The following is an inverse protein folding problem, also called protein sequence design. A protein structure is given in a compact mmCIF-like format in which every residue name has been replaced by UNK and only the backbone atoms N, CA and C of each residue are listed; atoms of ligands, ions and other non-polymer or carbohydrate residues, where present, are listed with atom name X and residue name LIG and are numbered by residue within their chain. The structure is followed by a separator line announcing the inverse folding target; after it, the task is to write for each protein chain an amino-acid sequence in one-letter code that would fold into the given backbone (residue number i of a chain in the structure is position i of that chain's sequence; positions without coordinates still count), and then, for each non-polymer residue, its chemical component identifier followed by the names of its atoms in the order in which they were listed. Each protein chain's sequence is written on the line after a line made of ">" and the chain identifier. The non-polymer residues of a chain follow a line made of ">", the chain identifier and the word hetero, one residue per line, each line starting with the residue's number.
data_IF_831412320067
#
_entry.id   IF_831412320067
#
_cell.length_a   1.000
_cell.length_b   1.000
_cell.length_c   1.000
_cell.angle_alpha   90.00
_cell.angle_beta   90.00
_cell.angle_gamma   90.00
#
_symmetry.space_group_name_H-M   'P 1'
#
loop_
_entity.id
_entity.type
_entity.pdbx_description
1 polymer ?
#
# COMPACT_ATOMS: atom_id res chain seq x y z
N UNK A 1 36.35 8.21 27.07
CA UNK A 1 37.03 7.33 27.99
C UNK A 1 36.37 5.99 28.14
N UNK A 2 36.18 4.96 27.91
CA UNK A 2 35.73 4.20 28.09
C UNK A 2 36.06 2.92 28.93
N UNK A 3 35.77 3.78 29.93
CA UNK A 3 35.96 2.95 31.68
C UNK A 3 34.41 2.52 31.94
N UNK A 4 34.32 1.13 31.77
CA UNK A 4 33.00 0.26 32.43
C UNK A 4 33.19 0.08 33.62
N UNK A 5 32.49 -0.35 34.74
CA UNK A 5 32.71 -0.98 36.52
C UNK A 5 32.72 -2.48 36.21
N UNK A 6 32.22 -3.25 34.81
CA UNK A 6 32.13 -4.27 34.57
C UNK A 6 33.04 -4.58 33.09
N UNK A 7 33.30 -6.16 33.01
CA UNK A 7 33.24 -6.89 32.27
C UNK A 7 32.45 -6.74 31.12
N UNK A 8 32.68 -6.33 29.74
CA UNK A 8 31.53 -6.07 28.95
C UNK A 8 30.98 -7.53 28.27
N UNK A 9 29.83 -7.41 28.65
CA UNK A 9 29.01 -8.65 28.41
C UNK A 9 29.09 -9.24 27.07
N UNK A 10 30.02 -10.20 26.09
CA UNK A 10 30.09 -10.45 24.70
C UNK A 10 29.33 -10.28 23.87
N UNK A 11 27.99 -10.64 24.69
CA UNK A 11 26.58 -10.54 23.67
C UNK A 11 25.49 -9.29 23.35
N UNK A 12 26.83 -8.03 24.16
CA UNK A 12 26.10 -6.76 23.74
C UNK A 12 26.35 -6.53 21.84
N UNK A 13 27.34 -7.19 21.55
CA UNK A 13 27.05 -6.71 20.39
C UNK A 13 26.38 -7.43 19.59
N UNK A 14 25.75 -8.92 19.94
CA UNK A 14 24.11 -8.85 18.85
C UNK A 14 22.93 -8.38 19.02
N UNK A 15 22.99 -7.76 20.99
CA UNK A 15 21.41 -7.34 21.58
C UNK A 15 21.39 -5.63 21.35
N UNK A 16 22.21 -4.94 20.98
CA UNK A 16 21.85 -3.34 21.46
C UNK A 16 21.78 -3.05 19.71
N UNK A 17 20.88 -2.22 19.95
CA UNK A 17 20.67 -1.56 18.47
C UNK A 17 22.08 -0.67 17.69
N UNK A 18 22.65 0.04 18.82
CA UNK A 18 24.08 0.99 17.86
C UNK A 18 25.24 -0.34 17.19
N UNK A 19 24.92 -2.01 17.50
CA UNK A 19 25.51 -2.69 16.45
C UNK A 19 24.87 -3.36 15.70
N UNK A 20 23.46 -3.34 15.40
CA UNK A 20 22.52 -3.77 14.18
C UNK A 20 23.12 -2.87 13.06
N UNK A 21 23.60 -2.05 13.02
CA UNK A 21 23.46 -0.94 12.12
C UNK A 21 24.26 -1.37 11.34
N UNK A 22 23.81 -1.90 9.41
CA UNK A 22 24.97 -2.57 8.19
C UNK A 22 25.55 -1.72 7.84
N UNK A 23 27.17 -2.07 7.26
CA UNK A 23 28.17 -1.16 6.77
C UNK A 23 27.99 -1.08 5.59
N UNK A 24 28.15 -0.14 4.78
CA UNK A 24 27.99 0.44 3.35
C UNK A 24 28.41 -0.65 3.07
N UNK A 25 29.22 -1.63 2.89
CA UNK A 25 29.79 -2.63 2.07
C UNK A 25 28.39 -3.94 1.73
N UNK A 26 28.22 -3.84 3.38
CA UNK A 26 26.76 -4.96 3.58
C UNK A 26 25.41 -4.21 3.01
N UNK A 27 25.27 -2.79 2.83
CA UNK A 27 23.91 -2.38 2.47
C UNK A 27 24.29 -2.45 0.96
N UNK A 28 25.71 -2.76 0.03
CA UNK A 28 25.66 -2.26 -1.13
C UNK A 28 25.43 -3.97 -1.71
N UNK A 29 26.15 -4.81 -0.88
CA UNK A 29 25.88 -6.76 -1.38
C UNK A 29 24.18 -6.55 -1.42
N UNK A 30 23.58 -6.07 -0.34
CA UNK A 30 21.72 -6.36 -0.42
C UNK A 30 21.37 -5.55 -1.40
N UNK A 31 22.11 -4.64 -1.96
CA UNK A 31 21.00 -3.41 -2.46
C UNK A 31 21.06 -4.66 -4.10
N UNK A 32 22.64 -4.72 -4.58
CA UNK A 32 22.88 -5.48 -5.65
C UNK A 32 21.76 -6.97 -5.66
N UNK A 33 21.64 -7.80 -4.86
CA UNK A 33 21.34 -9.24 -4.79
C UNK A 33 19.72 -9.18 -4.70
N UNK A 34 19.39 -8.44 -3.92
CA UNK A 34 17.78 -7.96 -4.37
C UNK A 34 17.41 -7.09 -5.71
N UNK A 35 18.37 -5.91 -6.29
CA UNK A 35 17.92 -5.41 -7.69
C UNK A 35 18.18 -6.87 -8.89
N UNK A 36 19.21 -7.97 -8.38
CA UNK A 36 19.19 -8.94 -9.26
C UNK A 36 17.88 -9.46 -9.02
N UNK A 37 17.19 -9.69 -7.95
CA UNK A 37 15.87 -10.05 -7.73
C UNK A 37 16.20 -11.99 -7.30
N UNK A 38 17.07 -11.95 -6.46
CA UNK A 38 17.47 -12.88 -5.53
C UNK A 38 16.44 -13.20 -3.97
N UNK A 39 16.11 -14.36 -3.86
CA UNK A 39 15.06 -14.45 -2.64
C UNK A 39 15.94 -13.89 -1.14
N UNK A 40 15.06 -13.04 -0.51
CA UNK A 40 15.37 -12.91 0.56
C UNK A 40 16.32 -14.16 1.58
N UNK A 41 15.57 -15.06 2.15
CA UNK A 41 16.78 -16.04 2.16
C UNK A 41 17.63 -16.46 2.03
N UNK A 42 17.89 -16.24 0.45
CA UNK A 42 19.50 -16.26 -0.13
C UNK A 42 20.44 -15.46 0.25
N UNK A 43 19.60 -14.40 0.37
CA UNK A 43 20.86 -13.38 0.32
C UNK A 43 21.32 -12.94 1.85
N UNK A 44 20.14 -13.66 2.86
CA UNK A 44 20.26 -13.76 4.32
C UNK A 44 21.72 -14.60 3.83
N UNK A 45 21.26 -16.05 3.93
CA UNK A 45 22.53 -16.62 3.75
C UNK A 45 24.25 -16.63 3.02
N UNK A 46 24.09 -15.83 1.99
CA UNK A 46 25.01 -15.34 1.39
C UNK A 46 25.61 -14.42 2.49
N UNK A 47 25.45 -13.61 3.17
CA UNK A 47 25.52 -12.29 4.03
C UNK A 47 26.38 -13.07 5.17
N UNK A 48 25.99 -14.48 6.12
CA UNK A 48 26.35 -14.73 6.88
C UNK A 48 27.11 -15.34 6.71
N UNK A 49 27.83 -15.86 5.70
CA UNK A 49 28.90 -16.71 4.72
C UNK A 49 30.04 -15.49 5.26
N UNK A 50 29.16 -14.14 4.27
CA UNK A 50 30.23 -13.08 4.16
C UNK A 50 30.92 -12.26 5.66
N UNK A 51 29.95 -12.67 6.30
CA UNK A 51 30.12 -11.99 7.53
C UNK A 51 30.51 -12.54 8.82
N UNK A 52 31.51 -13.43 8.81
CA UNK A 52 31.25 -14.09 9.93
C UNK A 52 31.88 -13.66 11.21
N UNK A 53 32.08 -12.02 11.69
CA UNK A 53 32.25 -11.65 12.19
C UNK A 53 31.14 -11.09 13.41
N UNK A 54 29.61 -10.71 12.41
CA UNK A 54 28.96 -10.45 12.72
C UNK A 54 27.43 -10.70 12.47
N UNK A 55 26.49 -10.97 13.65
CA UNK A 55 25.26 -10.98 13.76
C UNK A 55 24.50 -10.30 13.13
N UNK A 56 23.85 -11.40 11.80
CA UNK A 56 22.64 -10.60 11.31
C UNK A 56 21.64 -11.24 11.49
N UNK A 57 20.53 -9.97 11.76
CA UNK A 57 19.29 -9.87 11.69
C UNK A 57 17.96 -10.15 10.80
N UNK A 58 17.64 -10.73 10.77
CA UNK A 58 16.73 -11.73 9.52
C UNK A 58 15.49 -9.99 9.30
N UNK A 59 15.37 -9.58 10.29
CA UNK A 59 14.72 -8.51 10.10
C UNK A 59 15.02 -7.89 10.09
N UNK A 60 16.16 -6.65 10.01
CA UNK A 60 16.94 -5.75 9.75
C UNK A 60 17.71 -6.04 7.97
N UNK A 61 17.40 -7.18 7.43
CA UNK A 61 17.67 -7.51 5.98
C UNK A 61 16.56 -7.23 5.50
N UNK A 62 15.40 -7.48 5.88
CA UNK A 62 13.93 -7.83 5.43
C UNK A 62 13.88 -5.95 5.25
N UNK A 63 13.72 -5.14 6.37
CA UNK A 63 13.72 -3.66 6.20
C UNK A 63 14.94 -2.85 5.40
N UNK A 64 15.84 -3.68 5.38
CA UNK A 64 16.71 -2.67 4.28
C UNK A 64 16.35 -3.30 2.74
N UNK A 65 15.90 -4.74 2.34
CA UNK A 65 15.09 -4.41 1.32
C UNK A 65 13.94 -3.92 0.96
N UNK A 66 13.03 -3.85 2.02
CA UNK A 66 12.05 -2.98 2.02
C UNK A 66 12.51 -1.55 1.39
N UNK A 67 13.30 -0.80 2.24
CA UNK A 67 14.06 0.60 1.64
C UNK A 67 14.37 0.65 0.71
N UNK A 68 15.23 0.00 -0.21
CA UNK A 68 15.53 -0.36 -1.54
C UNK A 68 14.58 -0.81 -2.35
N UNK A 69 13.33 -1.73 -2.10
CA UNK A 69 12.32 -1.67 -3.02
C UNK A 69 11.93 -0.12 -3.09
N UNK A 70 11.32 0.24 -1.81
CA UNK A 70 10.40 1.29 -1.47
C UNK A 70 10.96 2.67 -2.30
N UNK A 71 12.77 2.84 -2.12
CA UNK A 71 13.70 3.70 -3.08
C UNK A 71 13.42 3.68 -4.77
N UNK A 72 13.27 2.58 -4.96
CA UNK A 72 12.98 2.50 -6.89
C UNK A 72 11.60 2.15 -7.07
N UNK A 73 10.81 2.20 -6.24
CA UNK A 73 9.40 2.90 -6.24
C UNK A 73 8.50 4.38 -5.84
N UNK A 74 9.85 5.39 -5.35
CA UNK A 74 9.62 6.55 -5.15
C UNK A 74 8.84 7.39 -6.17
N UNK A 75 8.52 6.69 -7.50
CA UNK A 75 8.37 7.79 -8.10
C UNK A 75 6.66 7.44 -8.22
N UNK A 76 6.03 6.44 -7.81
CA UNK A 76 4.52 6.29 -7.75
C UNK A 76 4.01 5.98 -6.56
N UNK A 77 2.90 6.67 -5.69
CA UNK A 77 2.13 5.67 -4.64
C UNK A 77 1.57 4.66 -5.19
N UNK A 78 1.22 3.82 -4.55
CA UNK A 78 0.44 2.99 -4.55
C UNK A 78 -1.03 2.81 -5.21
N UNK A 79 -1.72 4.12 -4.61
CA UNK A 79 -3.00 4.99 -4.65
C UNK A 79 -2.40 5.57 -6.21
N UNK A 80 -1.61 6.45 -6.77
CA UNK A 80 -1.10 6.52 -7.87
C UNK A 80 -0.97 5.26 -8.87
N UNK A 81 -0.73 4.00 -8.51
CA UNK A 81 -0.76 2.97 -9.85
C UNK A 81 -2.17 2.85 -10.22
N UNK A 82 -3.07 2.57 -8.92
CA UNK A 82 -4.10 1.99 -9.02
C UNK A 82 -5.37 3.44 -9.71
N UNK A 83 -4.79 4.66 -9.59
CA UNK A 83 -5.36 5.57 -10.58
C UNK A 83 -5.05 5.64 -11.89
N UNK A 84 -3.70 5.20 -12.30
CA UNK A 84 -3.37 5.40 -13.42
C UNK A 84 -3.89 3.98 -14.28
N UNK A 85 -4.00 2.94 -13.80
CA UNK A 85 -4.60 1.88 -13.77
C UNK A 85 -5.86 2.04 -14.25
N UNK A 86 -6.86 2.59 -13.76
CA UNK A 86 -8.22 2.64 -14.21
C UNK A 86 -8.49 3.68 -15.35
N UNK A 87 -7.29 4.58 -14.94
CA UNK A 87 -7.52 5.32 -16.50
C UNK A 87 -7.31 4.86 -17.84
N UNK A 88 -5.73 4.13 -17.99
CA UNK A 88 -5.87 3.51 -18.77
C UNK A 88 -6.69 2.38 -19.00
N UNK A 89 -7.45 1.74 -18.55
CA UNK A 89 -8.70 0.48 -18.47
C UNK A 89 -10.21 1.31 -18.78
N UNK A 90 -9.81 2.93 -18.69
CA UNK A 90 -10.82 3.56 -19.17
C UNK A 90 -10.77 4.00 -20.43
N UNK A 91 -9.67 4.21 -21.21
CA UNK A 91 -9.14 4.48 -22.57
C UNK A 91 -9.51 3.14 -23.25
N UNK A 92 -9.27 2.29 -22.98
CA UNK A 92 -9.82 0.68 -23.42
C UNK A 92 -11.22 0.47 -23.33
N UNK A 93 -12.06 1.01 -22.36
CA UNK A 93 -13.32 0.86 -21.79
C UNK A 93 -13.82 2.20 -21.69
N UNK A 94 -14.53 3.22 -22.49
CA UNK A 94 -15.14 4.42 -22.17
C UNK A 94 -16.24 4.25 -21.45
N UNK A 95 -16.81 2.97 -21.16
CA UNK A 95 -17.77 3.10 -20.24
C UNK A 95 -17.59 2.83 -18.99
N UNK A 96 -15.88 2.67 -18.42
CA UNK A 96 -15.72 2.54 -17.24
C UNK A 96 -16.16 3.67 -16.55
N UNK A 97 -16.81 4.27 -15.59
CA UNK A 97 -16.97 5.44 -14.56
C UNK A 97 -15.90 5.49 -13.96
N UNK A 98 -14.34 6.60 -13.84
CA UNK A 98 -13.87 6.72 -12.59
C UNK A 98 -13.40 8.12 -12.43
N UNK A 99 -13.74 8.62 -10.74
CA UNK A 99 -13.77 9.84 -10.39
C UNK A 99 -12.78 9.97 -9.27
N UNK A 100 -11.84 10.53 -9.21
CA UNK A 100 -10.88 11.12 -8.70
C UNK A 100 -10.72 13.01 -7.95
N UNK A 101 -10.42 12.98 -7.45
CA UNK A 101 -10.05 13.84 -6.74
C UNK A 101 -8.62 14.10 -6.01
N UNK A 102 -8.11 14.61 -6.21
CA UNK A 102 -6.90 15.33 -5.59
C UNK A 102 -6.58 16.64 -4.65
N UNK A 103 -5.91 16.55 -3.42
CA UNK A 103 -5.59 17.83 -2.94
C UNK A 103 -4.22 18.03 -2.65
N UNK A 104 -4.37 19.62 -2.19
CA UNK A 104 -2.79 19.88 -0.98
C UNK A 104 -1.47 20.20 -2.34
N UNK A 105 0.00 20.56 -2.10
CA UNK A 105 0.70 20.99 -3.12
C UNK A 105 1.62 20.14 -3.53
N UNK A 106 1.16 18.82 -3.18
CA UNK A 106 1.91 17.40 -3.85
C UNK A 106 0.66 16.18 -4.32
N UNK A 107 -0.34 17.22 -4.89
CA UNK A 107 -1.67 16.76 -5.34
C UNK A 107 -1.89 15.53 -5.28
N UNK A 108 -2.13 14.98 -4.02
CA UNK A 108 -2.19 13.60 -3.46
C UNK A 108 -3.58 13.53 -3.72
N UNK A 109 -3.82 12.11 -4.03
CA UNK A 109 -5.17 11.20 -3.91
C UNK A 109 -5.83 11.31 -2.83
N UNK A 110 -6.72 11.98 -2.56
CA UNK A 110 -7.68 12.25 -1.47
C UNK A 110 -8.84 11.22 -1.60
N UNK A 111 -9.80 10.87 -2.58
CA UNK A 111 -10.71 10.03 -3.51
C UNK A 111 -10.62 10.18 -4.63
N UNK A 112 -10.99 8.70 -4.25
CA UNK A 112 -11.36 7.65 -5.52
C UNK A 112 -12.34 7.10 -6.00
N UNK A 113 -13.25 7.34 -6.86
CA UNK A 113 -14.30 6.22 -7.07
C UNK A 113 -14.40 5.69 -8.77
N UNK A 114 -14.73 4.04 -8.38
CA UNK A 114 -15.04 3.91 -10.19
C UNK A 114 -15.87 2.54 -9.55
N UNK A 115 -16.54 2.57 -11.17
CA UNK A 115 -17.72 2.02 -11.75
C UNK A 115 -17.71 1.23 -13.03
N UNK A 116 -17.62 -0.05 -13.15
CA UNK A 116 -18.12 -0.64 -14.30
C UNK A 116 -19.13 -0.14 -15.21
N UNK A 117 -19.59 -0.45 -16.43
CA UNK A 117 -20.92 -0.38 -17.16
C UNK A 117 -21.87 -1.10 -16.02
N UNK A 118 -21.53 -2.79 -16.03
CA UNK A 118 -22.80 -3.24 -15.68
C UNK A 118 -22.97 -3.21 -14.32
N UNK A 119 -22.07 -2.23 -13.37
CA UNK A 119 -22.40 -1.54 -12.27
C UNK A 119 -23.40 -0.29 -12.12
N UNK A 120 -23.21 0.51 -13.14
CA UNK A 120 -23.78 1.45 -12.73
C UNK A 120 -25.14 0.85 -13.56
N UNK A 121 -25.55 -0.10 -14.59
CA UNK A 121 -26.91 -0.41 -14.80
C UNK A 121 -27.09 -1.10 -13.63
N UNK A 122 -26.68 -1.54 -12.64
CA UNK A 122 -27.19 -2.66 -11.42
C UNK A 122 -27.69 -0.91 -10.44
N UNK A 123 -26.90 0.03 -10.32
CA UNK A 123 -27.08 0.74 -9.65
C UNK A 123 -28.29 1.58 -10.22
N UNK A 124 -28.51 1.46 -11.20
CA UNK A 124 -29.87 2.46 -11.70
C UNK A 124 -31.11 1.46 -11.77
N UNK A 125 -30.93 0.82 -11.98
CA UNK A 125 -32.37 -0.35 -11.34
C UNK A 125 -32.03 -0.88 -9.63
N UNK A 126 -31.44 -0.60 -9.01
CA UNK A 126 -31.79 -1.54 -7.52
C UNK A 126 -31.31 -0.60 -6.97
N UNK A 127 -31.03 0.94 -6.83
CA UNK A 127 -30.54 1.57 -5.66
C UNK A 127 -31.25 1.79 -4.70
N UNK A 128 -32.59 0.63 -3.92
CA UNK A 128 -33.20 0.86 -2.97
C UNK A 128 -33.04 0.45 -1.64
N UNK A 129 -32.10 -0.20 -1.78
CA UNK A 129 -31.36 -1.34 -0.62
C UNK A 129 -30.20 -0.46 -1.01
N UNK A 130 -28.98 -0.29 -0.01
CA UNK A 130 -27.58 0.31 -0.36
C UNK A 130 -27.00 -0.46 0.96
N UNK A 131 -25.90 -1.18 0.66
CA UNK A 131 -24.86 -1.61 2.03
C UNK A 131 -23.60 -1.03 1.73
N UNK A 132 -23.07 -0.06 2.98
CA UNK A 132 -21.88 0.45 2.55
C UNK A 132 -21.04 -0.39 3.71
N UNK A 133 -20.12 -0.91 3.02
CA UNK A 133 -18.82 -1.35 4.20
C UNK A 133 -17.61 -0.94 4.13
N UNK A 134 -17.28 -0.30 5.20
CA UNK A 134 -15.65 0.50 5.34
C UNK A 134 -14.56 -0.24 6.10
N UNK A 135 -13.47 -0.72 5.24
CA UNK A 135 -12.74 -1.00 5.99
C UNK A 135 -11.60 0.10 6.67
N UNK A 136 -12.06 0.05 7.83
CA UNK A 136 -11.03 1.56 8.52
C UNK A 136 -9.33 1.09 8.46
N UNK A 137 -8.51 2.00 7.50
CA UNK A 137 -7.38 2.50 8.11
C UNK A 137 -6.11 1.36 8.33
N UNK A 138 -6.64 0.29 8.52
CA UNK A 138 -5.55 -0.87 8.29
C UNK A 138 -4.67 -0.90 7.12
N UNK A 139 -4.59 -0.70 5.95
CA UNK A 139 -3.60 -0.76 5.21
C UNK A 139 -2.64 0.41 5.26
N UNK A 140 -1.43 0.48 4.86
CA UNK A 140 0.05 0.93 4.66
C UNK A 140 -0.16 2.71 4.60
N UNK A 141 -1.79 2.94 3.89
CA UNK A 141 -1.60 3.90 3.40
C UNK A 141 -2.36 5.03 4.21
N UNK A 142 -3.21 4.49 5.49
CA UNK A 142 -4.29 5.25 6.07
C UNK A 142 -5.35 5.45 5.32
N UNK A 143 -5.69 4.90 4.19
CA UNK A 143 -6.62 4.96 3.30
C UNK A 143 -8.12 4.19 4.34
N UNK A 144 -9.00 4.38 3.26
CA UNK A 144 -10.47 3.66 3.90
C UNK A 144 -11.25 3.38 2.33
N UNK A 145 -11.08 2.09 2.39
CA UNK A 145 -11.65 1.26 1.16
C UNK A 145 -13.39 1.33 1.50
N UNK A 146 -14.14 1.55 0.65
CA UNK A 146 -15.33 1.70 0.66
C UNK A 146 -15.73 0.75 -0.23
N UNK A 147 -16.74 -0.18 -0.13
CA UNK A 147 -17.45 -0.85 -0.92
C UNK A 147 -18.95 0.03 -0.91
N UNK A 148 -19.57 -0.22 -1.86
CA UNK A 148 -20.75 -0.01 -2.48
C UNK A 148 -21.55 -1.07 -2.46
N UNK A 149 -22.44 -1.73 -1.99
CA UNK A 149 -23.43 -2.97 -2.45
C UNK A 149 -24.43 -2.68 -2.80
N UNK A 150 -25.79 -3.25 -3.40
CA UNK A 150 -26.96 -3.27 -3.31
C UNK A 150 -27.55 -4.54 -3.27
N UNK A 151 -29.11 -4.74 -3.06
CA UNK A 151 -29.79 -6.09 -3.22
C UNK A 151 -30.14 -6.18 -4.11
N UNK A 152 -30.10 -6.87 -5.17
CA UNK A 152 -31.14 -7.43 -6.32
C UNK A 152 -31.94 -7.78 -6.40
N UNK A 153 -33.55 -7.88 -7.23
CA UNK A 153 -34.30 -8.43 -6.64
C UNK A 153 -34.87 -10.01 -6.67
N UNK A 154 -33.55 -10.61 -6.37
CA UNK A 154 -33.45 -11.88 -6.53
C UNK A 154 -32.61 -12.34 -5.05
N UNK A 155 -32.49 -11.19 -4.48
CA UNK A 155 -31.97 -10.75 -2.65
C UNK A 155 -30.83 -11.44 -2.50
N UNK A 156 -29.74 -11.09 -3.80
CA UNK A 156 -28.77 -11.54 -4.00
C UNK A 156 -27.91 -9.77 -3.89
N UNK A 157 -26.44 -9.96 -3.06
CA UNK A 157 -25.71 -8.73 -2.59
C UNK A 157 -24.98 -8.51 -3.96
N UNK A 158 -24.63 -7.15 -4.68
CA UNK A 158 -24.00 -7.29 -5.72
C UNK A 158 -23.47 -5.76 -5.56
N UNK A 159 -21.97 -5.92 -6.22
CA UNK A 159 -21.45 -4.68 -6.06
C UNK A 159 -21.71 -3.95 -6.80
N UNK A 160 -22.09 -2.63 -6.88
CA UNK A 160 -21.75 -1.29 -7.84
C UNK A 160 -21.13 -0.14 -8.09
N UNK A 161 -20.21 -0.29 -6.62
CA UNK A 161 -18.91 0.72 -6.86
C UNK A 161 -17.97 0.30 -6.06
N UNK A 162 -16.59 0.77 -6.12
CA UNK A 162 -15.95 0.63 -4.83
C UNK A 162 -15.03 2.05 -5.10
N UNK A 163 -14.56 2.94 -3.99
CA UNK A 163 -13.85 3.71 -4.07
C UNK A 163 -12.97 3.90 -2.44
N UNK A 164 -12.02 4.65 -2.26
CA UNK A 164 -11.30 5.09 -1.70
C UNK A 164 -11.05 6.49 -1.44
N UNK A 165 -10.98 6.33 -0.01
CA UNK A 165 -11.50 7.91 0.89
C UNK A 165 -9.70 8.03 1.71
N UNK A 166 -9.41 9.26 2.01
CA UNK A 166 -8.73 9.71 2.84
C UNK A 166 -9.15 9.72 4.40
N UNK A 167 -10.45 10.05 4.24
CA UNK A 167 -11.41 10.21 5.81
C UNK A 167 -12.52 9.48 5.51
N UNK A 168 -13.39 9.48 6.92
CA UNK A 168 -14.98 9.25 7.07
C UNK A 168 -15.32 10.20 7.64
N UNK A 169 -15.14 11.31 6.68
CA UNK A 169 -16.35 12.90 6.69
C UNK A 169 -17.45 12.19 5.77
N UNK A 170 -18.87 13.08 6.33
CA UNK A 170 -19.82 13.61 5.57
C UNK A 170 -19.42 13.89 4.68
N UNK A 171 -18.66 15.03 3.95
CA UNK A 171 -18.10 15.42 2.76
C UNK A 171 -17.64 14.20 2.04
N UNK A 172 -16.98 13.35 2.64
CA UNK A 172 -16.25 12.30 1.52
C UNK A 172 -17.04 11.31 1.35
N UNK A 173 -18.35 10.99 2.09
CA UNK A 173 -19.21 10.16 1.37
C UNK A 173 -20.34 11.33 1.13
N UNK A 174 -20.62 12.31 0.60
CA UNK A 174 -21.42 13.00 -0.24
C UNK A 174 -20.72 13.22 -1.36
N UNK A 175 -19.36 13.58 -1.96
CA UNK A 175 -19.09 13.28 -3.20
C UNK A 175 -18.87 11.80 -3.78
N UNK A 176 -18.83 10.62 -2.93
CA UNK A 176 -19.28 9.46 -2.94
C UNK A 176 -20.56 9.02 -4.05
N UNK A 177 -21.37 9.92 -2.88
CA UNK A 177 -22.72 9.71 -3.84
C UNK A 177 -22.95 10.40 -5.13
N UNK A 178 -22.39 11.51 -5.07
CA UNK A 178 -22.57 12.48 -6.17
C UNK A 178 -21.84 11.98 -6.97
N UNK A 179 -20.65 11.05 -6.93
CA UNK A 179 -19.67 10.45 -8.10
C UNK A 179 -20.99 9.23 -8.41
N UNK A 180 -21.74 8.67 -7.66
CA UNK A 180 -22.53 7.58 -8.12
C UNK A 180 -23.86 8.06 -8.87
N UNK A 181 -24.18 9.17 -8.29
CA UNK A 181 -25.31 9.72 -9.57
C UNK A 181 -24.64 10.19 -10.78
N UNK A 182 -23.70 11.23 -10.65
CA UNK A 182 -23.08 10.96 -11.72
C UNK A 182 -22.71 10.28 -12.90
N UNK A 183 -22.33 9.03 -12.44
CA UNK A 183 -21.99 7.80 -13.61
C UNK A 183 -23.51 6.96 -13.92
N UNK A 184 -24.58 7.33 -13.57
CA UNK A 184 -26.30 7.09 -14.23
C UNK A 184 -26.72 7.91 -14.27
#
# INVERSE_FOLDING_TARGET
>A
ENQHNHKLVETIAALAPSYRKFTPEIQEDVRLLATCGVRSGAIIEVLRHKNLGKYIHDRDIYNLINSICCEKNQSKSDADSIYLNLMKQQQENPSLHVDAQFEGQENCLVRLCWMRLSQQELWAHFHDIVLLDTTAKTNRHSLILCVVIIVDNHNRSRLVATAILSDETKDSFAWLFQSLLDAT
#
